data_IF_924479150833
#
_entry.id   IF_924479150833
#
_cell.length_a   1.000
_cell.length_b   1.000
_cell.length_c   1.000
_cell.angle_alpha   90.00
_cell.angle_beta   90.00
_cell.angle_gamma   90.00
#
_symmetry.space_group_name_H-M   'P 1'
#
loop_
_entity.id
_entity.type
_entity.pdbx_description
1 polymer ?
#
# COMPACT_ATOMS: atom_id res chain seq x y z
N UNK A 1 -13.41 -8.43 5.26
CA UNK A 1 -13.95 -8.77 4.02
C UNK A 1 -14.03 -8.63 2.75
N UNK A 2 -13.54 -6.87 2.82
CA UNK A 2 -13.74 -6.28 1.67
C UNK A 2 -12.05 -6.57 1.23
N UNK A 3 -10.70 -6.24 2.01
CA UNK A 3 -9.45 -6.55 2.22
C UNK A 3 -9.37 -8.04 1.74
N UNK A 4 -9.63 -9.32 1.61
CA UNK A 4 -9.20 -10.32 1.66
C UNK A 4 -9.56 -10.66 -0.05
N UNK A 5 -10.85 -9.89 -0.06
CA UNK A 5 -11.63 -10.00 -1.72
C UNK A 5 -10.98 -9.39 -2.82
N UNK A 6 -10.38 -8.08 -2.27
CA UNK A 6 -8.80 -7.69 -3.16
C UNK A 6 -7.71 -8.43 -3.48
N UNK A 7 -7.51 -9.31 -2.33
CA UNK A 7 -6.35 -10.36 -2.47
C UNK A 7 -6.82 -11.49 -3.26
N UNK A 8 -7.61 -12.21 -3.06
CA UNK A 8 -8.37 -12.93 -3.93
C UNK A 8 -8.63 -12.41 -5.75
N UNK A 9 -9.00 -11.26 -5.58
CA UNK A 9 -9.02 -10.80 -7.19
C UNK A 9 -7.84 -10.70 -8.05
N UNK A 10 -6.88 -10.09 -6.56
CA UNK A 10 -5.63 -9.54 -8.04
C UNK A 10 -4.67 -11.06 -7.92
N UNK A 11 -4.75 -12.20 -6.67
CA UNK A 11 -3.78 -12.96 -7.11
C UNK A 11 -4.72 -14.50 -8.55
N UNK A 12 -6.03 -14.64 -8.39
CA UNK A 12 -6.55 -15.23 -9.44
C UNK A 12 -6.16 -14.92 -11.09
N UNK A 13 -6.18 -13.76 -11.08
CA UNK A 13 -5.31 -13.12 -12.59
C UNK A 13 -4.15 -13.03 -13.16
N UNK A 14 -3.13 -13.05 -11.72
CA UNK A 14 -1.45 -13.25 -11.52
C UNK A 14 -1.43 -14.98 -11.70
N UNK A 15 -2.11 -15.90 -11.72
CA UNK A 15 -2.35 -17.41 -11.60
C UNK A 15 -2.67 -18.29 -13.22
N UNK A 16 -3.62 -17.08 -13.64
CA UNK A 16 -4.21 -17.00 -15.14
C UNK A 16 -3.10 -16.69 -15.81
N UNK A 17 -2.69 -15.55 -15.55
CA UNK A 17 -1.84 -14.98 -16.40
C UNK A 17 -0.21 -15.41 -16.69
N UNK A 18 -0.02 -15.89 -15.48
CA UNK A 18 1.11 -17.09 -15.20
C UNK A 18 1.08 -18.34 -15.92
N UNK A 19 -0.03 -19.20 -15.82
CA UNK A 19 -0.22 -20.33 -16.57
C UNK A 19 -0.34 -20.44 -17.98
N UNK A 20 -0.64 -19.18 -18.33
CA UNK A 20 -1.07 -18.84 -20.00
C UNK A 20 0.34 -18.24 -20.63
N UNK A 21 1.04 -17.37 -19.69
CA UNK A 21 2.86 -17.19 -20.19
C UNK A 21 3.31 -18.43 -20.11
N UNK A 22 3.42 -18.79 -19.39
CA UNK A 22 4.27 -20.27 -19.45
C UNK A 22 3.39 -21.44 -20.32
N UNK A 23 2.64 -21.45 -20.73
CA UNK A 23 2.38 -22.60 -22.03
C UNK A 23 2.71 -21.91 -23.76
N UNK A 24 2.52 -20.09 -23.62
CA UNK A 24 3.25 -19.31 -24.70
C UNK A 24 4.50 -19.94 -25.03
N UNK A 25 5.46 -19.41 -24.04
CA UNK A 25 6.49 -19.08 -23.97
C UNK A 25 7.23 -19.02 -23.12
N UNK A 26 7.83 -20.04 -22.54
CA UNK A 26 8.68 -20.10 -21.00
C UNK A 26 10.17 -19.02 -20.86
N UNK A 27 10.42 -19.27 -22.17
CA UNK A 27 11.55 -18.20 -21.88
C UNK A 27 11.61 -16.89 -21.52
N UNK A 28 10.46 -16.12 -22.66
CA UNK A 28 10.18 -14.88 -22.31
C UNK A 28 9.38 -14.44 -20.66
N UNK A 29 8.86 -15.70 -20.21
CA UNK A 29 8.12 -15.47 -18.73
C UNK A 29 9.11 -15.72 -17.86
N UNK A 30 9.84 -16.22 -17.93
CA UNK A 30 11.05 -16.43 -16.91
C UNK A 30 12.19 -15.00 -17.06
N UNK A 31 12.26 -14.65 -18.00
CA UNK A 31 12.72 -13.13 -18.19
C UNK A 31 11.97 -12.21 -17.34
N UNK A 32 10.83 -11.95 -17.69
CA UNK A 32 9.71 -10.85 -16.85
C UNK A 32 9.45 -11.45 -15.19
N UNK A 33 9.77 -12.72 -15.05
CA UNK A 33 9.61 -13.03 -13.27
C UNK A 33 10.70 -12.18 -12.62
N UNK A 34 12.16 -11.96 -13.53
CA UNK A 34 12.90 -11.50 -12.95
C UNK A 34 13.38 -10.25 -12.47
N UNK A 35 11.94 -9.37 -12.97
CA UNK A 35 11.71 -8.22 -12.45
C UNK A 35 10.97 -8.39 -10.92
N UNK A 36 10.04 -9.63 -10.87
CA UNK A 36 9.69 -9.46 -9.56
C UNK A 36 9.95 -9.34 -8.14
N UNK A 37 11.29 -10.03 -8.33
CA UNK A 37 11.99 -9.71 -6.88
C UNK A 37 12.38 -8.34 -6.35
N UNK A 38 12.89 -7.54 -7.77
CA UNK A 38 12.88 -6.23 -7.90
C UNK A 38 12.17 -5.59 -7.38
N UNK A 39 10.75 -5.58 -7.99
CA UNK A 39 9.58 -4.68 -7.53
C UNK A 39 9.21 -5.19 -6.42
N UNK A 40 9.69 -6.28 -5.92
CA UNK A 40 9.11 -6.39 -4.37
C UNK A 40 9.75 -6.01 -3.15
N UNK A 41 10.98 -5.90 -3.51
CA UNK A 41 11.75 -4.72 -2.41
C UNK A 41 11.94 -4.16 -2.79
N UNK A 42 11.87 -2.85 -3.65
CA UNK A 42 11.38 -1.68 -3.80
C UNK A 42 9.81 -1.39 -3.18
N UNK A 43 9.29 -2.04 -3.42
CA UNK A 43 7.84 -1.94 -2.59
C UNK A 43 7.80 -1.85 -1.31
N UNK A 44 8.33 -2.86 -0.50
CA UNK A 44 9.32 -3.01 0.76
C UNK A 44 9.20 -2.26 1.38
N UNK A 45 10.26 -1.35 0.74
CA UNK A 45 11.17 -0.50 0.87
C UNK A 45 10.28 0.82 1.58
N UNK A 46 9.65 1.12 -0.18
CA UNK A 46 8.96 1.85 0.08
C UNK A 46 7.48 2.36 1.08
N UNK A 47 7.15 1.24 1.02
CA UNK A 47 6.30 0.76 2.03
C UNK A 47 6.82 1.19 3.51
N UNK A 48 7.85 0.78 4.00
CA UNK A 48 8.55 1.61 5.20
C UNK A 48 8.84 2.26 5.48
N UNK A 49 9.57 3.46 4.67
CA UNK A 49 9.22 5.15 4.68
C UNK A 49 7.48 5.59 4.83
N UNK A 50 7.42 5.05 4.06
CA UNK A 50 4.98 5.76 3.93
C UNK A 50 4.90 5.35 5.06
N UNK A 51 5.09 4.14 5.96
CA UNK A 51 4.47 3.79 7.23
C UNK A 51 5.21 4.72 8.48
N UNK A 52 6.18 5.58 8.43
CA UNK A 52 6.72 6.00 9.47
C UNK A 52 6.21 7.43 9.03
N UNK A 53 6.58 8.13 7.94
CA UNK A 53 5.41 9.39 7.61
C UNK A 53 3.93 9.30 8.04
N UNK A 54 3.38 8.71 7.52
CA UNK A 54 1.95 8.58 7.87
C UNK A 54 1.67 8.25 9.32
N UNK A 55 1.98 7.77 10.29
CA UNK A 55 2.49 7.96 11.88
C UNK A 55 2.77 9.22 11.93
N UNK A 56 3.61 10.63 11.47
CA UNK A 56 3.94 11.26 11.96
C UNK A 56 2.53 12.82 11.48
N UNK A 57 1.83 12.36 10.12
CA UNK A 57 0.76 13.02 9.68
C UNK A 57 -0.07 12.70 10.93
N UNK A 58 -0.31 11.51 11.52
CA UNK A 58 -1.47 11.19 12.11
C UNK A 58 -1.44 12.03 13.98
N UNK A 59 0.01 11.78 13.71
CA UNK A 59 0.14 12.87 15.73
C UNK A 59 0.18 13.65 15.35
N UNK A 60 0.51 14.75 14.02
CA UNK A 60 0.33 15.73 13.80
C UNK A 60 -1.02 16.84 13.64
N UNK A 61 -2.00 15.57 12.88
CA UNK A 61 -3.43 15.71 12.65
C UNK A 61 -4.13 15.40 13.97
N UNK A 62 -3.71 14.40 14.68
CA UNK A 62 -4.78 15.00 16.40
C UNK A 62 -3.99 15.70 17.20
N UNK A 63 -2.85 16.63 16.96
CA UNK A 63 -2.76 17.67 17.68
C UNK A 63 -2.92 18.95 17.38
N UNK A 64 -3.07 19.07 16.18
CA UNK A 64 -4.30 19.95 15.32
C UNK A 64 -5.62 19.43 16.11
N UNK A 65 -6.22 18.52 15.80
CA UNK A 65 -7.57 18.54 16.14
C UNK A 65 -7.88 18.79 17.98
N UNK A 66 -6.97 17.94 18.83
CA UNK A 66 -6.82 18.77 19.86
C UNK A 66 -6.66 20.36 20.21
N UNK A 67 -5.58 20.93 19.52
CA UNK A 67 -5.66 22.47 19.43
C UNK A 67 -7.03 22.87 19.23
N UNK A 68 -7.17 22.68 18.34
CA UNK A 68 -8.84 23.47 17.91
C UNK A 68 -9.99 23.38 18.58
N UNK A 69 -9.86 22.01 19.44
CA UNK A 69 -11.13 21.59 20.82
C UNK A 69 -10.85 22.28 21.77
N UNK A 70 -9.52 22.35 21.79
CA UNK A 70 -9.23 23.35 23.19
C UNK A 70 -9.59 24.52 23.31
N UNK A 71 -9.58 25.54 22.29
CA UNK A 71 -9.43 26.69 21.77
C UNK A 71 -10.92 26.85 21.62
N UNK A 72 -11.73 25.92 21.12
CA UNK A 72 -13.29 26.49 20.89
C UNK A 72 -13.70 25.97 22.55
N UNK A 73 -13.53 25.17 22.92
CA UNK A 73 -13.86 24.79 24.13
C UNK A 73 -13.90 26.06 25.63
N UNK A 74 -12.61 26.25 25.08
CA UNK A 74 -12.15 27.60 26.34
C UNK A 74 -12.49 28.51 24.99
N UNK A 75 -12.96 28.94 24.08
CA UNK A 75 -12.64 30.48 23.26
C UNK A 75 -13.12 31.95 24.39
N UNK A 76 -14.43 31.62 25.32
CA UNK A 76 -14.43 33.19 26.51
C UNK A 76 -13.20 33.42 27.11
N UNK A 77 -12.14 32.21 28.10
CA UNK A 77 -10.56 31.92 28.42
C UNK A 77 -9.55 32.95 27.83
N UNK A 78 -10.23 32.44 26.18
CA UNK A 78 -8.69 33.13 25.23
C UNK A 78 -9.17 34.01 25.22
N UNK A 79 -10.03 34.61 25.21
CA UNK A 79 -10.40 36.03 24.41
C UNK A 79 -10.43 37.14 26.06
N UNK A 80 -10.94 36.50 27.08
CA UNK A 80 -10.85 37.49 28.07
C UNK A 80 -9.20 37.18 28.27
N UNK A 81 -8.36 36.84 27.99
CA UNK A 81 -7.01 36.22 29.06
C UNK A 81 -6.08 36.86 27.37
N UNK A 82 -6.74 37.54 26.69
CA UNK A 82 -5.88 38.15 25.32
C UNK A 82 -4.87 37.33 24.60
N UNK A 83 -4.88 36.11 24.52
CA UNK A 83 -4.27 34.81 23.97
C UNK A 83 -4.32 34.58 22.67
N UNK A 84 -4.86 35.13 21.71
CA UNK A 84 -5.35 34.46 20.64
C UNK A 84 -4.22 34.38 19.89
N UNK A 85 -3.61 35.39 19.54
CA UNK A 85 -2.12 35.02 19.18
C UNK A 85 -0.93 34.17 19.26
N UNK A 86 -1.40 34.10 20.22
CA UNK A 86 -0.13 32.92 20.86
C UNK A 86 -0.39 31.71 20.52
N UNK A 87 -1.93 31.67 21.04
CA UNK A 87 -2.80 30.22 20.03
C UNK A 87 -2.86 29.80 18.99
N UNK A 88 -2.56 31.34 17.88
CA UNK A 88 -2.65 31.04 16.51
C UNK A 88 -1.29 30.68 16.26
N UNK A 89 -0.71 31.14 16.98
CA UNK A 89 0.90 31.06 16.00
C UNK A 89 1.57 29.36 16.47
N UNK A 90 0.97 28.85 17.66
CA UNK A 90 0.74 27.79 18.24
C UNK A 90 0.18 26.36 17.43
N UNK A 91 -0.66 26.68 16.81
CA UNK A 91 -1.14 25.88 16.61
C UNK A 91 -0.43 26.01 14.33
N UNK A 92 -0.20 27.50 14.10
CA UNK A 92 0.45 27.55 12.64
C UNK A 92 1.35 26.55 12.41
N UNK A 93 2.33 26.44 13.73
CA UNK A 93 3.36 26.11 14.39
C UNK A 93 3.18 24.60 13.44
N UNK A 94 2.44 24.06 14.27
CA UNK A 94 2.35 22.31 14.19
C UNK A 94 1.44 22.08 12.78
N UNK A 95 0.60 23.35 12.18
CA UNK A 95 0.14 22.63 10.87
C UNK A 95 1.14 22.98 9.79
N UNK A 96 2.11 23.72 10.06
CA UNK A 96 3.39 23.66 9.34
C UNK A 96 4.67 22.52 9.29
N UNK A 97 4.46 22.10 9.81
CA UNK A 97 4.91 20.36 10.82
C UNK A 97 3.91 19.59 9.62
N UNK A 98 2.69 19.86 10.28
CA UNK A 98 2.08 18.63 9.27
C UNK A 98 1.69 18.87 7.65
N UNK A 99 2.08 19.94 7.12
CA UNK A 99 2.04 20.23 5.93
C UNK A 99 3.67 19.95 5.26
N UNK A 100 4.77 20.02 5.76
CA UNK A 100 6.18 19.11 5.90
C UNK A 100 6.13 17.49 5.76
N UNK A 101 5.31 17.12 7.16
CA UNK A 101 5.22 15.57 6.91
C UNK A 101 4.07 14.95 5.68
N UNK A 102 3.29 16.06 4.91
CA UNK A 102 2.56 15.52 4.09
C UNK A 102 2.66 15.58 3.03
N UNK A 103 3.85 16.83 2.53
CA UNK A 103 4.47 16.74 1.55
C UNK A 103 5.76 15.91 1.01
N UNK A 104 5.75 15.30 1.96
CA UNK A 104 7.29 14.47 2.11
C UNK A 104 6.59 13.09 1.51
N UNK A 105 5.33 13.07 2.43
CA UNK A 105 4.61 11.43 2.52
C UNK A 105 4.00 11.47 0.63
N UNK A 106 3.57 12.54 0.05
CA UNK A 106 3.29 12.55 -1.74
C UNK A 106 4.28 12.55 -1.75
N UNK A 107 6.10 13.14 -1.75
CA UNK A 107 6.91 13.17 -2.59
C UNK A 107 7.12 11.65 -2.78
N UNK A 108 7.14 11.15 -1.99
CA UNK A 108 7.64 9.16 -1.59
C UNK A 108 6.67 8.77 -2.17
N UNK A 109 5.03 8.82 -2.16
CA UNK A 109 4.73 7.86 -2.97
C UNK A 109 4.19 8.31 -4.76
N UNK A 110 4.56 9.34 -4.90
CA UNK A 110 4.54 10.27 -6.27
C UNK A 110 6.58 9.42 -6.99
N UNK A 111 7.18 9.50 -6.03
CA UNK A 111 8.39 8.58 -6.20
C UNK A 111 8.20 7.04 -6.69
N UNK A 112 7.43 6.23 -5.94
CA UNK A 112 7.29 5.08 -5.91
C UNK A 112 6.10 4.45 -7.07
N UNK A 113 4.90 5.58 -7.02
CA UNK A 113 3.82 5.13 -8.27
C UNK A 113 5.48 5.77 -9.52
N UNK A 114 6.10 6.59 -9.89
CA UNK A 114 6.88 6.72 -10.66
C UNK A 114 8.16 5.52 -11.28
N UNK A 115 8.28 5.06 -10.42
CA UNK A 115 9.25 3.72 -10.33
C UNK A 115 8.35 2.65 -10.68
N UNK A 116 7.68 2.27 -10.39
CA UNK A 116 6.26 1.13 -10.52
C UNK A 116 6.18 1.76 -12.09
N UNK A 117 5.61 2.33 -12.31
CA UNK A 117 4.55 2.87 -13.93
C UNK A 117 6.36 2.83 -15.12
N UNK A 118 7.69 3.11 -14.58
CA UNK A 118 8.27 2.93 -15.27
C UNK A 118 9.39 1.99 -15.48
N UNK A 119 9.17 0.69 -14.55
CA UNK A 119 9.57 -0.60 -14.07
C UNK A 119 8.40 -1.51 -15.02
N UNK A 120 6.91 -1.39 -14.95
CA UNK A 120 6.10 -2.01 -16.22
C UNK A 120 6.49 -1.43 -17.58
N UNK A 121 6.71 0.20 -18.21
CA UNK A 121 7.23 -0.04 -19.50
C UNK A 121 8.39 -0.43 -19.44
N UNK A 122 9.29 -0.48 -18.98
CA UNK A 122 10.57 -0.43 -19.32
C UNK A 122 10.98 -2.80 -19.38
N UNK A 123 9.16 -3.27 -18.82
CA UNK A 123 9.03 -4.70 -18.95
C UNK A 123 8.58 -5.34 -20.41
N UNK A 124 7.31 -3.63 -20.62
CA UNK A 124 7.19 -4.04 -22.33
C UNK A 124 8.28 -3.50 -23.33
N UNK A 125 8.92 -2.62 -22.79
CA UNK A 125 10.48 -2.98 -24.10
C UNK A 125 11.22 -4.19 -24.26
N UNK A 126 11.19 -4.73 -23.00
CA UNK A 126 12.12 -6.11 -23.19
C UNK A 126 11.11 -7.18 -23.97
N UNK A 127 9.95 -7.15 -23.66
CA UNK A 127 8.91 -7.97 -24.68
C UNK A 127 9.41 -8.06 -25.80
N UNK A 128 8.74 -6.44 -26.33
CA UNK A 128 9.05 -5.86 -27.69
C UNK A 128 10.28 -6.57 -28.25
N UNK A 129 11.28 -5.92 -27.28
CA UNK A 129 12.95 -6.90 -27.89
C UNK A 129 13.45 -7.76 -28.04
N UNK A 130 12.58 -8.81 -27.35
CA UNK A 130 13.38 -10.41 -27.43
C UNK A 130 11.93 -11.13 -28.25
N UNK A 131 10.55 -11.09 -28.72
CA UNK A 131 10.06 -11.18 -29.16
C UNK A 131 10.00 -10.54 -30.55
N UNK A 132 10.87 -9.65 -31.23
CA UNK A 132 11.14 -9.15 -32.76
C UNK A 132 11.86 -10.46 -32.79
N UNK A 133 12.73 -11.09 -32.39
CA UNK A 133 13.46 -12.19 -33.20
C UNK A 133 12.63 -13.81 -33.64
N UNK A 134 11.37 -13.57 -32.48
CA UNK A 134 10.61 -15.06 -32.49
C UNK A 134 9.59 -14.79 -33.34
N UNK A 135 8.97 -13.60 -33.60
CA UNK A 135 8.34 -13.18 -34.64
C UNK A 135 8.62 -12.70 -35.59
N UNK A 136 9.95 -13.34 -36.24
CA UNK A 136 10.49 -13.22 -37.78
C UNK A 136 10.78 -14.76 -38.03
N UNK A 137 11.14 -15.18 -36.92
CA UNK A 137 11.11 -17.35 -37.21
C UNK A 137 9.96 -17.94 -36.88
N UNK A 138 8.84 -16.53 -36.94
CA UNK A 138 7.49 -17.49 -36.72
C UNK A 138 7.25 -18.61 -35.88
N UNK A 139 8.23 -18.19 -34.77
CA UNK A 139 8.00 -19.09 -33.64
C UNK A 139 6.82 -18.22 -32.27
N UNK A 140 6.24 -16.82 -32.79
CA UNK A 140 5.73 -16.29 -32.14
C UNK A 140 4.56 -15.48 -32.91
N UNK A 141 3.33 -15.37 -32.55
CA UNK A 141 2.53 -14.64 -33.07
C UNK A 141 2.47 -12.76 -32.35
N UNK A 142 1.99 -12.17 -33.34
CA UNK A 142 2.12 -10.82 -33.05
C UNK A 142 0.60 -10.58 -31.58
N UNK A 143 -0.22 -11.68 -32.09
CA UNK A 143 -1.12 -11.69 -30.79
C UNK A 143 -0.17 -12.34 -29.88
N UNK A 144 0.13 -12.89 -29.67
CA UNK A 144 0.73 -13.28 -28.56
C UNK A 144 1.78 -12.02 -28.02
N UNK A 145 2.28 -11.68 -29.13
CA UNK A 145 3.41 -10.14 -27.57
C UNK A 145 2.13 -9.27 -26.93
N UNK A 146 1.12 -8.81 -28.31
CA UNK A 146 0.07 -8.64 -27.36
C UNK A 146 -0.55 -9.16 -26.13
N UNK A 147 -1.04 -10.07 -25.98
CA UNK A 147 -0.80 -10.87 -25.17
C UNK A 147 0.02 -10.55 -23.61
N UNK A 148 1.26 -10.73 -23.77
CA UNK A 148 2.56 -10.48 -23.01
C UNK A 148 2.15 -9.46 -22.20
N UNK A 149 2.12 -8.24 -22.95
CA UNK A 149 2.14 -6.43 -22.88
C UNK A 149 1.21 -6.46 -21.92
N UNK A 150 -0.17 -6.64 -22.15
CA UNK A 150 -1.24 -7.10 -21.15
C UNK A 150 -1.10 -7.67 -20.08
N UNK A 151 -0.56 -9.05 -19.91
CA UNK A 151 0.06 -10.05 -18.63
C UNK A 151 0.60 -9.16 -17.60
N UNK A 152 1.43 -8.14 -18.17
CA UNK A 152 2.37 -7.27 -16.99
C UNK A 152 1.83 -6.57 -16.14
N UNK A 153 0.65 -6.14 -15.91
CA UNK A 153 -0.24 -5.94 -15.22
C UNK A 153 -0.96 -6.45 -14.22
N UNK A 154 -1.26 -8.29 -14.68
CA UNK A 154 -1.64 -8.51 -13.97
C UNK A 154 -0.46 -9.54 -13.12
N UNK A 155 0.91 -9.34 -13.41
CA UNK A 155 2.12 -9.89 -12.49
C UNK A 155 2.42 -8.80 -11.45
N UNK A 156 1.86 -7.59 -11.77
CA UNK A 156 2.93 -6.79 -10.91
C UNK A 156 2.16 -6.33 -9.53
N UNK A 157 0.48 -6.52 -9.94
CA UNK A 157 -1.01 -5.73 -9.05
C UNK A 157 -0.66 -6.20 -8.10
N UNK A 158 -0.59 -7.83 -8.25
CA UNK A 158 -0.54 -8.75 -6.31
C UNK A 158 0.81 -8.29 -5.42
N UNK A 159 2.07 -7.66 -5.94
CA UNK A 159 2.89 -6.98 -5.27
C UNK A 159 2.73 -5.64 -4.88
N UNK A 160 2.37 -4.92 -5.79
CA UNK A 160 1.84 -3.92 -5.37
C UNK A 160 0.55 -3.65 -4.02
N UNK A 161 -0.39 -4.65 -4.51
CA UNK A 161 -1.53 -4.66 -3.40
C UNK A 161 -1.26 -5.66 -1.91
N UNK A 162 -0.88 -6.53 -2.01
CA UNK A 162 0.01 -6.70 -0.91
C UNK A 162 0.97 -6.19 -0.13
N UNK A 163 1.83 -5.04 -0.71
CA UNK A 163 2.42 -3.89 0.05
C UNK A 163 1.26 -3.16 0.40
N UNK A 164 0.18 -2.61 -0.08
CA UNK A 164 -0.90 -1.76 0.23
C UNK A 164 -1.50 -2.75 1.78
N UNK A 165 -2.04 -4.01 1.90
CA UNK A 165 -3.10 -4.71 2.06
C UNK A 165 -2.29 -5.15 3.62
N UNK A 166 -1.14 -5.02 3.84
CA UNK A 166 -0.26 -6.01 4.33
C UNK A 166 -0.73 -5.28 6.19
N UNK A 167 -1.14 -4.09 6.55
CA UNK A 167 -1.72 -3.29 7.54
C UNK A 167 -3.16 -4.21 7.61
N UNK A 168 -4.08 -4.41 6.79
CA UNK A 168 -5.32 -5.10 6.36
C UNK A 168 -5.38 -6.51 7.47
N UNK A 169 -4.50 -7.40 6.93
CA UNK A 169 -3.89 -8.63 7.12
C UNK A 169 -3.50 -8.47 8.24
N UNK A 170 -2.73 -7.77 9.71
CA UNK A 170 -2.24 -7.50 10.73
C UNK A 170 -3.51 -7.45 11.53
N UNK A 171 -4.36 -6.57 10.72
CA UNK A 171 -5.48 -5.68 11.61
C UNK A 171 -6.41 -7.04 11.88
N UNK A 172 -6.75 -8.01 10.77
CA UNK A 172 -7.37 -9.21 10.50
C UNK A 172 -6.95 -10.68 11.24
N UNK A 173 -5.75 -10.32 11.51
CA UNK A 173 -5.01 -11.83 12.04
C UNK A 173 -5.35 -11.54 13.95
N UNK A 174 -5.13 -10.05 14.34
CA UNK A 174 -5.19 -9.73 15.57
C UNK A 174 -7.01 -9.75 16.07
N UNK A 175 -7.75 -9.17 15.33
CA UNK A 175 -9.21 -9.16 15.55
C UNK A 175 -9.71 -10.84 15.94
N UNK A 176 -8.92 -11.90 14.32
CA UNK A 176 -9.46 -13.05 14.68
C UNK A 176 -8.66 -13.96 16.02
N UNK A 177 -7.62 -13.08 16.64
CA UNK A 177 -7.11 -13.81 17.44
C UNK A 177 -8.32 -13.51 19.02
N UNK A 178 -8.70 -12.37 19.01
CA UNK A 178 -9.20 -11.87 19.67
C UNK A 178 -10.87 -12.67 19.94
N UNK A 179 -11.21 -12.93 19.37
CA UNK A 179 -12.74 -13.69 18.96
C UNK A 179 -11.98 -15.11 18.93
N UNK A 180 -11.24 -15.82 19.03
CA UNK A 180 -10.76 -16.88 19.40
C UNK A 180 -10.52 -16.82 21.20
N UNK A 181 -9.88 -16.08 21.50
CA UNK A 181 -9.90 -15.68 22.66
C UNK A 181 -11.16 -15.15 23.34
N UNK A 182 -12.18 -14.43 22.32
CA UNK A 182 -13.36 -14.74 23.63
C UNK A 182 -14.20 -15.62 23.96
N UNK A 183 -13.73 -17.04 22.59
CA UNK A 183 -14.62 -17.95 22.62
C UNK A 183 -13.96 -19.16 23.69
N UNK A 184 -12.91 -18.72 23.82
CA UNK A 184 -12.29 -20.04 24.76
C UNK A 184 -12.34 -19.38 26.18
N UNK A 185 -13.04 -18.20 26.12
CA UNK A 185 -13.18 -17.72 27.63
C UNK A 185 -14.29 -18.37 28.44
N UNK A 186 -13.74 -18.98 29.26
CA UNK A 186 -14.97 -20.07 30.14
C UNK A 186 -15.40 -18.88 31.27
N UNK A 187 -16.47 -18.49 31.08
CA UNK A 187 -16.98 -17.47 32.35
C UNK A 187 -17.89 -18.52 33.80
N UNK A 188 -16.97 -19.15 34.10
CA UNK A 188 -17.15 -19.73 35.38
C UNK A 188 -17.31 -18.66 36.54
N UNK A 189 -18.24 -18.41 36.86
CA UNK A 189 -18.74 -17.53 37.92
C UNK A 189 -18.40 -18.25 39.31
N UNK A 190 -16.86 -18.54 39.98
CA UNK A 190 -16.98 -19.02 41.27
C UNK A 190 -17.42 -18.40 41.66
N UNK A 191 -18.92 -18.98 42.86
CA UNK A 191 -19.51 -19.40 43.92
C UNK A 191 -18.27 -19.00 45.13
N UNK A 192 -18.88 -17.94 45.96
CA UNK A 192 -17.72 -18.10 47.10
C UNK A 192 -17.93 -19.41 47.98
N UNK A 193 -16.45 -20.27 48.79
CA UNK A 193 -17.11 -21.62 49.17
C UNK A 193 -17.87 -20.93 50.79
N UNK A 194 -19.19 -21.53 50.95
CA UNK A 194 -20.06 -20.99 52.30
C UNK A 194 -18.85 -21.55 53.36
#
# INVERSE_FOLDING_TARGET
LRGLGTLIGEFVPFLVALTVMFAINTELTITLLIALPLLTIVTFYFRSITRKLFRQVRQTVSALNQSLQENLSGLEVVQLSDRQQLNYERYTKTNTENRNYETKLARVETLYGAFNDSLAHAAIGVIIWFSANLVVDTSMSLGEVVLFTQFIGMLFNPIVVLGEQTNILFRAMASGERIFQALDWDEKIHEPPN
#
